data_IF_029373308446
#
_entry.id   IF_029373308446
#
_cell.length_a   1.000
_cell.length_b   1.000
_cell.length_c   1.000
_cell.angle_alpha   90.00
_cell.angle_beta   90.00
_cell.angle_gamma   90.00
#
_symmetry.space_group_name_H-M   'P 1'
#
loop_
_entity.id
_entity.type
_entity.pdbx_description
1 polymer ?
#
# COMPACT_ATOMS: atom_id res chain seq x y z
N UNK A 1 -4.75 -24.12 -5.82
CA UNK A 1 -4.63 -22.90 -6.03
C UNK A 1 -3.97 -23.02 -7.35
N UNK A 2 -5.27 -21.25 -8.55
CA UNK A 2 -4.71 -21.13 -9.84
C UNK A 2 -3.60 -20.53 -9.89
N UNK A 3 -2.71 -20.79 -10.74
CA UNK A 3 -1.47 -19.93 -11.14
C UNK A 3 -2.05 -19.72 -12.43
N UNK A 4 -1.67 -18.03 -13.00
CA UNK A 4 -2.31 -17.51 -14.19
C UNK A 4 -0.31 -17.32 -14.35
N UNK A 5 -0.19 -16.90 -15.83
CA UNK A 5 0.54 -16.27 -16.18
C UNK A 5 -0.06 -15.16 -17.31
N UNK A 6 0.92 -14.08 -16.75
CA UNK A 6 0.03 -12.74 -16.99
C UNK A 6 1.21 -11.78 -18.10
N UNK A 7 2.44 -12.53 -17.97
CA UNK A 7 3.27 -11.82 -19.16
C UNK A 7 4.39 -12.86 -19.35
N UNK A 8 5.32 -12.48 -20.31
CA UNK A 8 6.45 -13.69 -20.59
C UNK A 8 7.23 -13.72 -18.78
N UNK A 9 7.56 -14.80 -18.61
CA UNK A 9 8.49 -15.13 -17.54
C UNK A 9 7.52 -14.69 -16.02
N UNK A 10 6.37 -13.98 -15.98
CA UNK A 10 5.47 -13.57 -14.58
C UNK A 10 4.11 -13.99 -14.70
N UNK A 11 4.37 -14.83 -13.24
CA UNK A 11 3.01 -15.29 -13.04
C UNK A 11 2.45 -14.89 -11.79
N UNK A 12 1.08 -15.22 -11.58
CA UNK A 12 0.46 -14.53 -10.41
C UNK A 12 -0.44 -15.53 -9.76
N UNK A 13 -0.83 -15.28 -8.43
CA UNK A 13 -1.42 -16.23 -7.90
C UNK A 13 -2.28 -15.44 -6.38
N UNK A 14 -3.84 -15.67 -6.27
CA UNK A 14 -4.26 -15.08 -5.44
C UNK A 14 -4.06 -15.49 -3.55
N UNK A 15 -3.29 -14.51 -2.81
CA UNK A 15 -3.00 -14.84 -1.74
C UNK A 15 -4.54 -14.39 -1.19
N UNK A 16 -5.14 -15.01 -0.36
CA UNK A 16 -6.75 -14.49 0.20
C UNK A 16 -6.17 -13.96 1.42
N UNK A 17 -6.99 -12.88 1.59
CA UNK A 17 -7.25 -11.81 2.71
C UNK A 17 -8.55 -11.87 3.59
N UNK A 18 -8.45 -12.80 4.15
CA UNK A 18 -9.77 -13.17 4.96
C UNK A 18 -10.60 -11.81 5.87
N UNK A 19 -11.79 -11.63 5.40
CA UNK A 19 -12.29 -10.83 6.56
C UNK A 19 -11.71 -9.39 6.35
N UNK A 20 -11.16 -9.26 4.81
CA UNK A 20 -10.65 -7.79 4.26
C UNK A 20 -11.79 -7.64 2.90
N UNK A 21 -11.93 -6.24 2.92
CA UNK A 21 -12.63 -5.64 1.96
C UNK A 21 -12.29 -5.75 0.40
N UNK A 22 -10.35 -5.83 0.82
CA UNK A 22 -9.65 -6.52 -0.36
C UNK A 22 -9.67 -7.83 -1.29
N UNK A 23 -10.38 -8.59 -0.56
CA UNK A 23 -10.54 -9.77 -0.38
C UNK A 23 -9.22 -10.63 -1.21
N UNK A 24 -8.17 -10.63 -2.10
CA UNK A 24 -6.95 -11.12 -2.18
C UNK A 24 -6.12 -9.97 -2.37
N UNK A 25 -4.65 -10.73 -2.39
CA UNK A 25 -3.73 -10.32 -2.94
C UNK A 25 -3.06 -10.52 -4.14
N UNK A 26 -2.92 -10.13 -4.99
CA UNK A 26 -2.35 -10.77 -6.58
C UNK A 26 -0.41 -10.45 -6.28
N UNK A 27 -0.21 -11.93 -5.89
CA UNK A 27 1.18 -12.14 -5.61
C UNK A 27 1.68 -12.38 -6.77
N UNK A 28 3.22 -11.91 -7.28
CA UNK A 28 3.20 -12.02 -8.79
C UNK A 28 4.82 -12.47 -8.16
N UNK A 29 4.99 -13.39 -9.35
CA UNK A 29 6.83 -13.86 -9.66
C UNK A 29 6.90 -13.56 -10.87
N UNK A 30 8.08 -12.91 -10.58
CA UNK A 30 9.11 -13.12 -12.38
C UNK A 30 9.68 -14.28 -12.11
N UNK A 31 10.22 -15.28 -12.81
CA UNK A 31 10.58 -16.52 -13.17
C UNK A 31 11.26 -17.05 -14.24
N UNK A 32 12.35 -17.04 -14.33
CA UNK A 32 13.29 -17.50 -15.83
C UNK A 32 14.74 -18.12 -15.40
N UNK A 33 15.24 -18.64 -15.78
CA UNK A 33 16.84 -19.16 -15.46
C UNK A 33 17.13 -19.28 -14.61
N UNK A 34 16.36 -20.00 -13.48
CA UNK A 34 16.29 -20.58 -11.83
C UNK A 34 16.74 -19.56 -11.13
N UNK A 35 16.57 -17.69 -10.90
CA UNK A 35 16.20 -17.14 -10.28
C UNK A 35 15.16 -16.25 -10.74
N UNK A 36 14.30 -15.98 -9.47
CA UNK A 36 12.96 -15.69 -9.46
C UNK A 36 13.20 -14.47 -8.43
N UNK A 37 11.99 -14.02 -8.78
CA UNK A 37 11.14 -12.59 -7.97
C UNK A 37 10.05 -12.63 -7.73
N UNK A 38 10.04 -12.80 -6.21
CA UNK A 38 8.41 -13.20 -5.60
C UNK A 38 7.93 -11.63 -5.13
N UNK A 39 6.94 -10.62 -5.32
CA UNK A 39 6.40 -9.72 -5.47
C UNK A 39 5.41 -10.01 -4.37
N UNK A 40 5.65 -8.87 -3.43
CA UNK A 40 4.84 -8.96 -1.85
C UNK A 40 4.24 -10.60 -1.56
N UNK A 41 3.77 -10.83 -0.18
CA UNK A 41 3.48 -11.85 0.51
C UNK A 41 2.33 -12.14 1.76
N UNK A 42 1.31 -11.43 1.42
CA UNK A 42 0.15 -11.78 2.22
C UNK A 42 -0.13 -11.01 3.90
N UNK A 43 -1.03 -10.80 4.90
CA UNK A 43 -1.19 -10.78 6.05
C UNK A 43 -0.23 -12.12 6.79
N UNK A 44 0.56 -11.60 8.06
CA UNK A 44 0.76 -12.41 8.93
C UNK A 44 -0.63 -13.57 9.57
N UNK A 45 -1.26 -14.18 8.73
CA UNK A 45 -2.02 -15.35 9.50
C UNK A 45 -1.93 -16.66 8.44
N UNK A 46 -2.63 -17.64 9.05
CA UNK A 46 -2.37 -19.06 8.50
C UNK A 46 -2.75 -18.96 7.11
N UNK A 47 -4.09 -18.49 7.17
CA UNK A 47 -4.59 -18.72 5.68
C UNK A 47 -3.85 -17.89 4.58
N UNK A 48 -3.39 -16.70 4.84
CA UNK A 48 -2.55 -15.93 3.69
C UNK A 48 -1.09 -16.77 3.55
N UNK A 49 -0.72 -17.65 4.32
CA UNK A 49 0.68 -18.34 5.03
C UNK A 49 0.45 -19.78 3.99
N UNK A 50 -0.65 -20.25 3.91
CA UNK A 50 -0.88 -21.39 3.35
C UNK A 50 -0.73 -21.36 1.83
N UNK A 51 -1.75 -20.19 1.20
CA UNK A 51 -1.84 -19.79 0.10
C UNK A 51 -0.52 -18.94 -0.59
N UNK A 52 0.20 -18.81 -0.13
CA UNK A 52 1.63 -18.13 -0.17
C UNK A 52 2.52 -19.46 -0.49
N UNK A 53 2.63 -20.46 0.79
CA UNK A 53 3.56 -21.17 0.40
C UNK A 53 3.04 -22.35 -0.70
N UNK A 54 1.85 -22.35 -0.45
CA UNK A 54 1.36 -23.13 -1.49
C UNK A 54 1.64 -22.96 -3.57
N UNK A 55 1.51 -21.56 -3.76
CA UNK A 55 1.59 -20.48 -4.51
C UNK A 55 3.38 -21.16 -5.05
N UNK A 56 4.02 -21.07 -3.97
CA UNK A 56 5.51 -20.95 -4.12
C UNK A 56 5.93 -22.26 -4.28
N UNK A 57 5.35 -23.10 -3.91
CA UNK A 57 5.68 -24.86 -4.04
C UNK A 57 5.38 -25.12 -5.36
N UNK A 58 4.58 -24.53 -5.50
CA UNK A 58 4.11 -24.77 -7.11
C UNK A 58 4.85 -24.44 -8.29
N UNK A 59 5.47 -23.14 -8.06
CA UNK A 59 6.47 -22.80 -8.64
C UNK A 59 7.88 -23.28 -8.60
N UNK A 60 7.85 -24.27 -7.71
CA UNK A 60 8.98 -24.58 -7.36
C UNK A 60 10.24 -23.48 -6.87
N UNK A 61 10.15 -22.29 -5.87
CA UNK A 61 10.15 -21.53 -5.21
C UNK A 61 10.66 -21.65 -4.10
N UNK A 62 12.34 -21.62 -3.65
CA UNK A 62 13.32 -22.20 -2.47
C UNK A 62 14.22 -20.94 -2.42
N UNK A 63 14.65 -21.03 -1.06
CA UNK A 63 15.68 -19.72 -0.41
C UNK A 63 16.87 -19.29 -1.60
N UNK A 64 16.90 -20.94 -2.44
CA UNK A 64 18.25 -20.70 -3.13
C UNK A 64 18.71 -19.92 -4.42
N UNK A 65 16.89 -19.56 -4.83
CA UNK A 65 16.65 -19.45 -6.63
C UNK A 65 15.81 -17.96 -6.06
N UNK A 66 15.17 -17.73 -4.73
CA UNK A 66 14.08 -16.78 -4.86
C UNK A 66 14.47 -15.51 -3.96
N UNK A 67 14.00 -14.99 -4.56
CA UNK A 67 14.17 -12.91 -3.55
C UNK A 67 13.12 -12.59 -3.24
N UNK A 68 12.52 -11.92 -2.03
CA UNK A 68 11.45 -10.88 -2.10
C UNK A 68 11.43 -9.82 -2.10
N UNK A 69 10.68 -9.44 -2.95
CA UNK A 69 10.63 -7.89 -2.69
C UNK A 69 9.49 -7.96 -2.54
N UNK A 70 9.09 -6.76 -1.35
CA UNK A 70 8.40 -5.65 -0.72
C UNK A 70 7.91 -4.29 -1.81
N UNK A 71 6.94 -4.59 -1.66
CA UNK A 71 6.03 -3.25 -2.54
C UNK A 71 6.25 -1.89 -1.65
N UNK A 72 5.60 -2.06 -0.33
CA UNK A 72 5.37 -0.82 0.54
C UNK A 72 5.54 -1.30 1.92
N UNK A 73 5.21 -0.90 3.26
CA UNK A 73 5.15 -1.53 4.30
C UNK A 73 4.04 -2.12 4.98
N UNK A 74 3.34 -1.75 4.43
CA UNK A 74 1.64 -2.74 4.97
C UNK A 74 1.33 -3.74 5.08
N UNK A 75 0.86 -4.50 6.04
CA UNK A 75 0.76 -5.70 6.75
C UNK A 75 0.42 -6.72 5.59
N UNK A 76 -1.05 -6.41 4.45
CA UNK A 76 -1.13 -7.75 3.55
C UNK A 76 0.16 -7.68 2.63
N UNK A 77 1.00 -6.76 2.55
CA UNK A 77 2.25 -6.61 1.57
C UNK A 77 3.48 -7.68 2.27
N UNK A 78 3.75 -7.31 3.59
CA UNK A 78 4.80 -7.68 5.00
C UNK A 78 4.74 -8.60 5.53
N UNK A 79 3.53 -8.76 5.63
CA UNK A 79 2.95 -9.93 7.06
C UNK A 79 3.78 -11.37 7.24
N UNK A 80 4.40 -11.64 5.83
CA UNK A 80 4.94 -13.07 6.00
C UNK A 80 6.48 -12.86 5.33
N UNK A 81 7.19 -11.46 5.55
CA UNK A 81 8.23 -11.38 5.48
C UNK A 81 9.51 -11.68 6.37
N UNK A 82 8.66 -11.47 7.77
CA UNK A 82 9.83 -12.18 8.85
C UNK A 82 10.20 -13.61 8.73
N UNK A 83 8.56 -14.07 8.50
CA UNK A 83 8.72 -16.05 8.18
C UNK A 83 9.88 -16.14 6.81
N UNK A 84 9.50 -15.80 6.22
CA UNK A 84 10.14 -16.12 4.92
C UNK A 84 12.05 -16.07 5.21
N UNK A 85 11.99 -14.51 5.81
CA UNK A 85 13.46 -14.18 5.80
C UNK A 85 14.36 -14.97 7.28
N UNK A 86 12.89 -15.95 7.92
CA UNK A 86 13.53 -16.77 8.91
C UNK A 86 13.04 -18.32 8.26
N UNK A 87 13.07 -18.55 7.02
CA UNK A 87 13.04 -19.93 6.45
C UNK A 87 14.69 -19.45 5.45
N UNK A 88 15.67 -18.35 5.65
CA UNK A 88 16.24 -18.05 4.43
C UNK A 88 16.25 -17.15 3.58
N UNK A 89 14.84 -16.82 2.76
CA UNK A 89 14.75 -15.93 2.28
C UNK A 89 15.39 -14.70 2.21
N UNK A 90 16.39 -14.15 1.17
CA UNK A 90 16.31 -12.67 1.10
C UNK A 90 15.31 -11.97 0.75
N UNK A 91 15.15 -10.90 1.70
CA UNK A 91 14.26 -10.11 1.46
C UNK A 91 14.94 -8.22 1.05
N UNK A 92 14.09 -7.80 -0.38
CA UNK A 92 14.19 -6.75 -0.75
C UNK A 92 13.07 -5.46 -0.36
N UNK A 93 13.58 -4.58 -0.14
CA UNK A 93 12.09 -3.08 0.39
C UNK A 93 12.58 -2.22 0.28
N UNK A 94 12.14 -0.97 -0.14
CA UNK A 94 12.47 0.53 -0.09
C UNK A 94 12.87 0.64 1.06
N UNK A 95 13.96 1.22 1.77
CA UNK A 95 14.47 1.97 2.59
C UNK A 95 13.95 2.80 3.85
N UNK A 96 12.89 3.06 3.16
CA UNK A 96 12.19 4.33 4.11
C UNK A 96 11.25 3.69 4.86
N UNK A 97 10.53 2.54 4.09
CA UNK A 97 9.47 1.65 4.86
C UNK A 97 9.97 0.41 5.02
N UNK A 98 10.90 0.03 5.06
CA UNK A 98 11.65 -1.02 5.77
C UNK A 98 12.25 -0.46 6.97
N UNK A 99 12.47 0.72 7.60
CA UNK A 99 12.85 1.03 8.78
C UNK A 99 11.45 1.61 9.56
N UNK A 100 10.84 2.36 9.37
CA UNK A 100 9.28 2.23 9.69
C UNK A 100 8.41 0.69 10.24
N UNK A 101 8.61 -0.40 9.44
CA UNK A 101 7.95 -1.61 10.12
C UNK A 101 9.06 -2.50 10.58
N UNK A 102 10.58 -1.96 10.45
CA UNK A 102 11.53 -2.92 11.89
C UNK A 102 11.25 -2.04 12.83
N UNK A 103 10.80 -0.50 13.21
CA UNK A 103 10.90 0.32 14.11
C UNK A 103 10.40 -0.49 15.24
N UNK A 104 11.30 -0.39 16.80
CA UNK A 104 10.44 -0.73 17.73
C UNK A 104 8.82 -0.95 17.99
N UNK A 105 8.08 -1.46 18.59
CA UNK A 105 6.54 -2.26 18.49
C UNK A 105 6.15 -0.64 19.27
N UNK A 106 6.79 -0.47 20.53
CA UNK A 106 6.45 0.61 21.64
C UNK A 106 6.49 1.82 20.83
N UNK A 107 7.30 2.20 19.82
CA UNK A 107 7.57 3.48 19.44
C UNK A 107 6.98 4.07 18.37
N UNK A 108 6.38 3.06 16.91
CA UNK A 108 5.52 2.88 16.16
C UNK A 108 4.61 3.38 16.10
N UNK A 109 3.04 3.75 17.26
CA UNK A 109 2.26 4.00 17.06
C UNK A 109 2.18 5.15 17.92
N UNK A 110 3.09 5.30 18.66
CA UNK A 110 3.09 6.81 19.87
C UNK A 110 2.78 7.97 19.04
N UNK A 111 3.51 8.49 18.38
CA UNK A 111 3.38 9.57 18.03
C UNK A 111 1.72 9.75 17.26
N UNK A 112 1.74 8.68 16.43
CA UNK A 112 0.26 8.56 15.55
C UNK A 112 -0.96 8.73 16.64
N UNK A 113 -1.04 7.81 17.93
CA UNK A 113 -1.66 7.65 18.95
C UNK A 113 -2.06 9.85 19.30
N UNK A 114 -0.75 10.05 19.48
CA UNK A 114 -1.04 11.30 20.27
C UNK A 114 -1.51 12.53 19.14
N UNK A 115 -1.23 12.11 17.72
CA UNK A 115 -2.10 12.72 16.70
C UNK A 115 -3.34 12.46 16.98
N UNK A 116 -3.73 11.67 16.96
CA UNK A 116 -4.94 11.00 16.77
C UNK A 116 -5.88 12.04 17.69
N UNK A 117 -5.00 11.98 19.23
CA UNK A 117 -6.20 12.68 19.64
C UNK A 117 -6.05 14.38 20.06
N UNK A 118 -5.07 14.88 19.05
CA UNK A 118 -4.70 16.28 19.44
C UNK A 118 -6.13 16.64 18.27
N UNK A 119 -5.89 15.78 17.06
CA UNK A 119 -6.99 15.88 16.08
C UNK A 119 -8.63 15.42 16.13
N UNK A 120 -8.58 15.69 17.74
CA UNK A 120 -10.04 15.17 17.90
C UNK A 120 -10.36 13.84 17.63
N UNK A 121 -9.90 12.74 17.45
CA UNK A 121 -10.40 11.48 17.54
C UNK A 121 -10.61 11.38 19.18
N UNK A 122 -11.94 10.87 19.56
CA UNK A 122 -12.40 10.38 20.86
C UNK A 122 -11.47 8.95 21.11
N UNK A 123 -10.87 9.42 22.49
CA UNK A 123 -10.27 8.21 23.34
C UNK A 123 -11.19 6.33 22.67
N UNK A 124 -12.35 6.38 22.75
CA UNK A 124 -12.78 5.46 22.94
C UNK A 124 -12.65 4.58 21.52
N UNK A 125 -12.67 5.54 20.57
CA UNK A 125 -12.45 5.74 18.87
C UNK A 125 -10.92 4.45 18.81
N UNK A 126 -9.88 5.58 19.34
CA UNK A 126 -8.41 5.14 19.18
C UNK A 126 -8.35 3.85 19.70
N UNK A 127 -9.34 3.83 20.62
CA UNK A 127 -8.71 1.96 21.57
C UNK A 127 -9.60 1.22 20.92
N UNK A 128 -10.08 1.28 20.20
CA UNK A 128 -11.30 0.39 19.32
C UNK A 128 -10.67 0.42 17.91
N UNK A 129 -9.89 1.04 17.35
CA UNK A 129 -8.87 1.31 16.32
C UNK A 129 -7.63 0.60 16.37
N UNK A 130 -7.06 0.83 17.68
CA UNK A 130 -5.63 0.01 17.85
C UNK A 130 -6.02 -1.28 17.91
N UNK A 131 -7.03 -1.93 18.46
CA UNK A 131 -7.67 -2.84 18.73
C UNK A 131 -8.02 -3.99 17.52
N UNK A 132 -8.33 -3.28 16.59
CA UNK A 132 -9.11 -3.82 15.04
C UNK A 132 -8.00 -3.51 14.08
N UNK A 133 -7.45 -2.81 13.75
CA UNK A 133 -6.74 -2.50 12.18
C UNK A 133 -5.32 -3.48 12.38
N UNK A 134 -5.68 -3.93 10.78
CA UNK A 134 -4.85 -5.27 10.57
C UNK A 134 -3.31 -4.23 10.82
N UNK A 135 -2.95 -3.36 10.57
CA UNK A 135 -1.69 -2.86 10.58
C UNK A 135 -0.69 -3.32 11.93
N UNK A 136 -1.69 -3.66 12.43
CA UNK A 136 -0.87 -3.51 14.21
C UNK A 136 -1.63 -5.30 14.61
N UNK A 137 -2.61 -5.81 14.06
CA UNK A 137 -2.72 -7.08 14.56
C UNK A 137 -1.95 -7.99 13.66
N UNK A 138 -2.04 -7.70 12.29
CA UNK A 138 -1.00 -8.65 11.84
C UNK A 138 0.18 -8.30 11.09
N UNK A 139 0.90 -6.79 11.75
CA UNK A 139 1.86 -6.65 11.33
C UNK A 139 3.18 -7.90 11.34
N UNK A 140 4.18 -7.56 10.54
CA UNK A 140 5.64 -8.52 10.18
C UNK A 140 5.96 -8.02 11.80
N UNK A 141 7.03 -9.56 12.12
CA UNK A 141 8.23 -8.97 13.09
C UNK A 141 9.00 -8.45 12.70
N UNK A 142 10.09 -8.10 12.99
CA UNK A 142 11.51 -7.58 12.62
C UNK A 142 12.01 -8.33 11.34
N UNK A 143 12.62 -7.89 10.32
CA UNK A 143 13.35 -8.56 9.63
C UNK A 143 13.88 -7.74 8.72
N UNK A 144 15.48 -8.66 8.68
CA UNK A 144 16.35 -7.97 7.84
C UNK A 144 16.19 -7.90 6.42
N UNK A 145 16.61 -7.13 5.71
CA UNK A 145 16.34 -6.61 4.45
C UNK A 145 17.60 -5.67 3.57
N UNK A 146 17.72 -6.26 2.36
CA UNK A 146 18.70 -5.35 1.40
C UNK A 146 17.76 -3.96 0.92
N UNK A 147 17.79 -3.28 1.40
CA UNK A 147 17.69 -1.45 1.60
C UNK A 147 17.57 -1.14 -0.09
N UNK A 148 16.62 -0.41 -0.55
CA UNK A 148 16.43 -0.58 -2.13
C UNK A 148 16.06 1.45 -2.09
N UNK A 149 16.97 1.92 -3.04
CA UNK A 149 16.26 3.35 -3.47
C UNK A 149 15.54 3.48 -4.37
N UNK A 150 14.84 4.94 -4.56
CA UNK A 150 14.87 4.99 -6.23
C UNK A 150 15.94 5.32 -7.44
N UNK A 151 15.59 4.38 -8.45
CA UNK A 151 16.39 4.22 -9.77
C UNK A 151 17.05 2.69 -9.59
N UNK A 152 17.27 1.88 -8.23
CA UNK A 152 17.98 0.43 -8.02
C UNK A 152 17.81 -0.33 -9.27
N UNK A 153 17.93 -1.34 -9.32
CA UNK A 153 17.78 -1.91 -10.90
C UNK A 153 18.33 -3.44 -10.36
N UNK A 154 17.11 -4.43 -9.95
CA UNK A 154 16.97 -5.65 -10.39
C UNK A 154 16.20 -6.53 -11.66
N UNK A 155 17.56 -7.23 -11.63
CA UNK A 155 17.37 -8.14 -13.10
C UNK A 155 16.85 -9.79 -12.41
N UNK A 156 15.93 -9.97 -13.25
CA UNK A 156 15.01 -11.61 -12.99
C UNK A 156 13.99 -12.08 -14.16
N UNK A 157 14.49 -13.23 -14.35
CA UNK A 157 13.50 -13.13 -15.68
C UNK A 157 13.81 -12.85 -17.15
N UNK A 158 14.86 -12.26 -17.03
CA UNK A 158 15.37 -11.49 -18.47
C UNK A 158 14.47 -9.87 -18.07
N UNK A 159 14.07 -9.44 -17.36
CA UNK A 159 13.62 -8.40 -17.32
C UNK A 159 14.45 -7.01 -16.50
N UNK A 160 14.86 -6.06 -16.47
CA UNK A 160 15.49 -4.69 -15.88
C UNK A 160 14.54 -3.88 -14.83
N UNK A 161 13.89 -4.52 -13.99
CA UNK A 161 12.89 -3.85 -13.04
C UNK A 161 14.10 -2.93 -12.31
N UNK A 162 13.42 -1.62 -12.99
CA UNK A 162 14.22 -0.55 -12.12
C UNK A 162 12.97 0.08 -11.17
N UNK A 163 13.59 0.37 -9.90
CA UNK A 163 12.75 0.70 -8.56
C UNK A 163 12.64 2.62 -8.80
N UNK A 164 11.08 2.53 -8.95
CA UNK A 164 10.51 3.69 -9.05
C UNK A 164 9.64 4.51 -7.62
N UNK A 165 10.74 5.29 -7.29
CA UNK A 165 9.59 5.63 -5.95
C UNK A 165 8.39 6.16 -5.90
N UNK A 166 7.56 6.25 -5.03
CA UNK A 166 6.00 6.33 -5.41
C UNK A 166 5.44 7.02 -4.02
N UNK A 167 6.16 7.82 -3.35
CA UNK A 167 5.46 7.89 -2.15
C UNK A 167 4.13 8.66 -2.30
N UNK A 168 3.40 8.53 -1.05
CA UNK A 168 2.15 9.02 -0.97
C UNK A 168 1.57 8.15 0.36
N UNK A 169 1.24 6.80 -1.06
CA UNK A 169 -0.29 5.97 0.28
C UNK A 169 0.96 5.30 0.90
N UNK A 170 2.35 4.96 1.19
CA UNK A 170 3.04 4.87 1.98
C UNK A 170 4.73 5.85 1.60
N UNK A 171 5.19 6.64 2.71
CA UNK A 171 6.49 7.12 2.65
C UNK A 171 7.62 6.31 1.39
N UNK A 172 7.99 5.27 1.74
CA UNK A 172 8.63 4.73 1.12
C UNK A 172 8.21 3.32 0.04
N UNK A 173 7.02 3.78 -0.57
CA UNK A 173 6.49 2.78 -1.46
C UNK A 173 7.42 2.96 -3.02
N UNK A 174 7.70 1.13 -3.60
CA UNK A 174 8.28 1.74 -4.87
C UNK A 174 7.73 0.58 -5.72
N UNK A 175 7.32 1.06 -6.85
CA UNK A 175 6.86 0.38 -8.01
C UNK A 175 8.21 -0.17 -8.19
N UNK A 176 8.12 -1.51 -9.30
CA UNK A 176 9.00 -2.25 -10.55
C UNK A 176 8.73 -1.69 -11.47
N UNK A 177 9.64 -1.39 -12.16
CA UNK A 177 9.21 -0.63 -13.96
C UNK A 177 10.29 -1.27 -15.09
N UNK A 178 9.84 -1.81 -15.75
CA UNK A 178 10.29 -2.33 -17.07
C UNK A 178 9.80 -1.58 -18.44
N UNK A 179 11.21 -0.70 -18.57
CA UNK A 179 10.83 0.59 -19.95
C UNK A 179 10.98 0.05 -21.15
N UNK A 180 12.14 -1.32 -21.12
CA UNK A 180 11.85 -2.18 -22.56
C UNK A 180 11.11 -2.71 -22.96
N UNK A 181 10.06 -3.21 -21.67
CA UNK A 181 9.14 -4.35 -22.13
C UNK A 181 7.36 -2.96 -21.51
N UNK A 182 7.91 -2.07 -21.59
CA UNK A 182 6.73 -1.10 -20.71
C UNK A 182 5.65 -1.83 -20.03
N UNK A 183 6.39 -2.39 -18.60
CA UNK A 183 5.75 -3.39 -17.74
C UNK A 183 5.79 -2.38 -16.60
N UNK A 184 4.86 -2.16 -15.50
CA UNK A 184 5.19 -1.88 -14.07
C UNK A 184 4.54 -2.55 -13.46
N UNK A 185 4.99 -3.27 -12.40
CA UNK A 185 4.31 -3.60 -10.65
C UNK A 185 4.04 -2.91 -10.07
N UNK A 186 2.45 -2.40 -9.83
CA UNK A 186 2.24 -0.93 -8.92
C UNK A 186 2.49 -1.01 -7.51
N UNK A 187 2.22 -2.24 -6.99
CA UNK A 187 1.64 -2.24 -5.24
C UNK A 187 0.38 -1.71 -5.39
N UNK A 188 0.32 -0.86 -4.59
CA UNK A 188 -1.11 0.35 -3.97
C UNK A 188 -0.67 1.32 -4.64
N UNK A 189 0.19 1.72 -5.40
CA UNK A 189 0.07 3.23 -5.96
C UNK A 189 -1.05 3.56 -6.24
N UNK A 190 -1.34 2.56 -7.53
CA UNK A 190 -2.37 2.50 -8.52
C UNK A 190 -3.45 1.00 -8.25
N UNK A 191 -4.65 1.31 -8.01
CA UNK A 191 -5.83 0.29 -8.42
C UNK A 191 -6.77 0.59 -9.10
N UNK A 192 -6.91 -0.13 -9.75
CA UNK A 192 -8.20 0.40 -11.08
C UNK A 192 -9.76 0.38 -10.55
N UNK A 193 -10.16 -0.69 -9.30
CA UNK A 193 -11.47 -0.47 -8.86
C UNK A 193 -11.48 0.49 -7.81
N UNK A 194 -10.81 0.89 -7.14
CA UNK A 194 -10.90 1.36 -5.59
C UNK A 194 -10.00 2.27 -5.67
N UNK A 195 -9.37 3.31 -5.10
CA UNK A 195 -9.06 4.34 -4.44
C UNK A 195 -8.22 4.27 -3.92
N UNK A 196 -6.43 4.20 -3.81
CA UNK A 196 -5.84 3.63 -2.23
C UNK A 196 -5.76 4.65 -1.36
N UNK A 197 -5.26 4.03 -0.26
CA UNK A 197 -5.89 5.03 1.22
C UNK A 197 -4.57 5.87 0.94
N UNK A 198 -5.11 7.08 1.72
CA UNK A 198 -3.71 7.91 1.44
C UNK A 198 -3.53 8.59 2.77
N UNK A 199 -2.96 8.07 4.03
CA UNK A 199 -2.66 8.80 5.28
C UNK A 199 -1.29 9.77 5.51
N UNK A 200 -1.86 10.35 6.44
CA UNK A 200 -0.41 11.29 6.91
C UNK A 200 0.42 10.36 7.79
N UNK A 201 1.49 10.24 7.35
CA UNK A 201 2.48 9.79 8.19
C UNK A 201 3.59 10.54 9.01
N UNK A 202 3.63 10.25 9.69
CA UNK A 202 5.00 10.68 10.68
C UNK A 202 5.93 11.40 9.88
N UNK A 203 6.81 12.13 10.41
CA UNK A 203 7.73 13.19 9.67
C UNK A 203 7.47 13.51 7.71
N UNK A 204 6.16 13.34 7.49
CA UNK A 204 6.06 13.70 5.72
C UNK A 204 5.16 14.75 6.22
N UNK A 205 5.62 15.82 5.53
CA UNK A 205 4.73 16.99 5.83
C UNK A 205 3.37 16.87 4.75
N UNK A 206 3.06 16.26 3.71
CA UNK A 206 2.40 16.52 2.79
C UNK A 206 2.54 15.16 2.06
N UNK A 207 1.65 13.69 2.26
CA UNK A 207 1.62 12.70 1.97
C UNK A 207 0.85 12.62 0.51
N UNK A 208 -0.38 13.22 0.55
CA UNK A 208 -1.32 13.68 -0.96
C UNK A 208 -0.45 14.18 -1.64
N UNK A 209 0.21 15.30 -1.58
CA UNK A 209 1.23 16.01 -2.44
C UNK A 209 1.91 14.74 -2.77
N UNK A 210 2.67 14.43 -1.96
CA UNK A 210 3.66 13.54 -2.37
C UNK A 210 2.97 12.21 -3.82
N UNK A 211 1.50 11.94 -3.21
CA UNK A 211 0.98 10.89 -3.86
C UNK A 211 0.11 12.10 -5.31
N UNK A 212 -0.07 12.90 -5.34
CA UNK A 212 -0.37 13.35 -7.08
C UNK A 212 0.72 13.57 -7.64
N UNK A 213 2.17 13.90 -7.12
CA UNK A 213 3.42 14.22 -7.96
C UNK A 213 3.51 12.77 -8.35
N UNK A 214 3.40 11.63 -7.72
CA UNK A 214 3.96 10.33 -8.21
C UNK A 214 2.89 9.69 -9.27
N UNK A 215 1.65 9.87 -8.94
CA UNK A 215 0.67 9.56 -10.06
C UNK A 215 0.70 10.94 -11.73
N UNK A 216 1.33 12.08 -11.30
CA UNK A 216 1.62 12.48 -12.49
C UNK A 216 2.90 11.66 -12.97
N UNK A 217 3.59 11.69 -12.84
CA UNK A 217 4.98 10.59 -12.90
C UNK A 217 4.35 9.13 -13.51
N UNK A 218 3.45 8.76 -13.57
CA UNK A 218 2.98 7.24 -14.07
C UNK A 218 1.75 7.61 -15.01
N UNK A 219 1.52 9.17 -15.15
CA UNK A 219 0.59 9.60 -16.57
C UNK A 219 1.89 9.95 -17.39
N UNK A 220 3.28 9.99 -17.57
CA UNK A 220 4.21 10.16 -18.33
C UNK A 220 4.54 8.81 -18.78
N UNK A 221 4.70 8.06 -18.11
CA UNK A 221 4.94 6.29 -18.55
C UNK A 221 4.47 5.88 -19.67
N UNK A 222 5.40 5.23 -20.59
CA UNK A 222 4.85 4.67 -21.61
C UNK A 222 4.25 3.09 -20.96
N UNK A 223 3.38 2.80 -20.44
CA UNK A 223 3.08 1.66 -20.30
C UNK A 223 1.84 1.00 -21.13
N UNK A 224 2.19 -0.79 -21.37
CA UNK A 224 1.41 -1.57 -21.69
C UNK A 224 0.68 -2.63 -21.02
N UNK A 225 1.78 -3.17 -19.71
CA UNK A 225 0.98 -3.85 -18.77
C UNK A 225 1.67 -3.12 -17.16
N UNK A 226 -0.02 -2.71 -16.96
CA UNK A 226 0.21 -2.37 -15.12
C UNK A 226 -0.46 -3.08 -14.35
N UNK A 227 0.29 -3.76 -13.51
CA UNK A 227 -0.04 -5.33 -12.54
C UNK A 227 -0.08 -4.59 -11.39
N UNK A 228 -1.64 -3.86 -10.59
CA UNK A 228 -1.29 -3.88 -9.59
C UNK A 228 -1.74 -5.32 -8.30
N UNK A 229 -1.09 -4.39 -6.82
CA UNK A 229 -1.11 -5.66 -6.31
C UNK A 229 -2.71 -6.02 -5.75
N UNK A 230 -4.04 -5.69 -5.72
CA UNK A 230 -5.32 -5.80 -5.25
C UNK A 230 -6.62 -5.69 -6.75
N UNK A 231 -7.15 -6.71 -7.07
CA UNK A 231 -8.20 -6.72 -8.01
C UNK A 231 -7.52 -6.84 -9.20
N UNK A 232 -8.89 -6.55 -10.31
CA UNK A 232 -7.96 -6.78 -11.85
C UNK A 232 -8.01 -5.20 -12.25
N UNK A 233 -7.09 -5.34 -13.23
CA UNK A 233 -6.59 -4.20 -13.88
C UNK A 233 -7.80 -3.53 -14.51
N UNK A 234 -9.00 -3.84 -14.84
CA UNK A 234 -9.82 -3.49 -15.64
C UNK A 234 -9.43 -3.17 -16.74
N UNK A 235 -10.29 -2.02 -17.94
CA UNK A 235 -9.83 -1.49 -19.23
C UNK A 235 -9.38 -0.46 -19.78
N UNK A 236 -8.96 0.47 -18.03
CA UNK A 236 -8.32 1.67 -18.36
C UNK A 236 -6.86 1.71 -18.41
N UNK A 237 -6.02 2.08 -19.30
CA UNK A 237 -4.94 2.51 -19.48
C UNK A 237 -4.25 2.97 -17.72
N UNK A 238 -3.10 2.68 -17.91
CA UNK A 238 -2.75 3.70 -16.94
C UNK A 238 -2.58 4.70 -16.16
N UNK A 239 -2.36 5.40 -17.25
CA UNK A 239 -2.62 6.94 -17.46
C UNK A 239 -4.18 7.84 -17.30
N UNK A 240 -5.22 6.60 -17.91
CA UNK A 240 -6.51 7.26 -17.42
C UNK A 240 -6.47 6.85 -15.98
N UNK A 241 -6.27 6.02 -15.18
CA UNK A 241 -6.43 5.51 -14.00
C UNK A 241 -5.97 6.52 -13.13
N UNK A 242 -4.71 6.85 -13.35
CA UNK A 242 -4.05 8.27 -12.67
C UNK A 242 -4.49 9.11 -12.81
N UNK A 243 -4.99 9.55 -13.84
CA UNK A 243 -5.59 11.15 -14.16
C UNK A 243 -7.21 10.74 -13.31
N UNK A 244 -8.19 9.52 -13.20
CA UNK A 244 -9.41 9.83 -12.41
C UNK A 244 -8.92 9.92 -11.01
N UNK A 245 -7.40 9.20 -10.69
CA UNK A 245 -7.28 9.33 -9.16
C UNK A 245 -6.88 10.98 -8.83
N UNK A 246 -6.15 11.84 -9.45
CA UNK A 246 -6.30 12.97 -9.26
C UNK A 246 -7.51 13.92 -9.21
N UNK A 247 -8.31 13.77 -10.22
CA UNK A 247 -9.61 14.76 -10.42
C UNK A 247 -10.30 14.23 -9.08
N UNK A 248 -10.20 12.63 -8.58
CA UNK A 248 -10.97 12.18 -7.06
C UNK A 248 -10.48 13.00 -5.98
N UNK A 249 -8.97 13.28 -5.67
CA UNK A 249 -8.54 13.99 -4.75
C UNK A 249 -8.92 15.13 -4.92
N UNK A 250 -8.41 16.01 -6.37
CA UNK A 250 -8.92 17.22 -6.37
C UNK A 250 -10.68 17.83 -5.58
N UNK A 251 -11.39 16.65 -5.94
CA UNK A 251 -12.95 16.67 -5.57
C UNK A 251 -12.62 16.81 -4.13
N UNK A 252 -12.21 15.59 -3.42
CA UNK A 252 -12.21 15.84 -1.98
C UNK A 252 -11.76 17.44 -1.52
N UNK A 253 -10.37 17.31 -2.09
CA UNK A 253 -9.91 18.64 -1.18
C UNK A 253 -10.60 20.04 -1.39
N UNK A 254 -11.69 20.24 -2.53
CA UNK A 254 -12.80 21.06 -3.27
C UNK A 254 -13.46 21.23 -1.64
N UNK A 255 -14.06 19.93 -1.27
CA UNK A 255 -15.47 19.73 -0.55
C UNK A 255 -14.68 19.76 0.87
N UNK A 256 -13.57 19.09 1.44
CA UNK A 256 -12.99 19.81 2.66
C UNK A 256 -12.82 21.43 2.79
N UNK A 257 -12.36 21.96 2.02
CA UNK A 257 -12.23 23.46 1.63
C UNK A 257 -13.42 23.85 2.31
N UNK A 258 -14.03 24.00 1.45
CA UNK A 258 -15.84 24.35 1.40
C UNK A 258 -16.36 24.39 2.92
N UNK A 259 -16.03 22.77 2.94
CA UNK A 259 -16.66 22.58 5.08
C UNK A 259 -15.79 23.12 5.72
N UNK A 260 -14.68 23.47 5.84
CA UNK A 260 -13.67 23.78 6.81
C UNK A 260 -13.91 25.79 6.30
N UNK A 261 -14.49 26.24 5.31
CA UNK A 261 -14.78 27.28 5.97
C UNK A 261 -16.53 27.86 6.06
N UNK A 262 -17.61 26.97 5.69
CA UNK A 262 -18.10 26.50 6.69
C UNK A 262 -18.63 26.37 8.13
N UNK A 263 -17.55 25.47 8.71
CA UNK A 263 -17.43 25.22 10.19
C UNK A 263 -16.37 25.90 10.15
N UNK A 264 -15.76 26.73 11.19
CA UNK A 264 -14.41 27.32 11.46
C UNK A 264 -14.23 26.84 12.95
N UNK A 265 -13.02 26.26 12.88
CA UNK A 265 -12.18 25.91 14.51
C UNK A 265 -12.95 24.17 14.21
N UNK A 266 -13.54 23.69 13.38
CA UNK A 266 -13.51 22.35 13.11
C UNK A 266 -12.25 21.13 12.88
N UNK A 267 -12.59 20.26 13.64
CA UNK A 267 -11.15 18.98 13.66
C UNK A 267 -11.33 18.59 12.46
N UNK A 268 -10.01 17.73 12.22
CA UNK A 268 -9.80 16.77 11.04
C UNK A 268 -10.49 15.79 11.31
N UNK A 269 -10.95 15.36 12.84
CA UNK A 269 -11.78 14.19 12.90
C UNK A 269 -13.30 14.64 12.35
N UNK A 270 -13.63 15.91 13.08
CA UNK A 270 -15.23 16.13 12.66
C UNK A 270 -15.74 16.54 11.55
N UNK A 271 -14.12 17.20 10.64
CA UNK A 271 -14.38 17.73 9.53
C UNK A 271 -14.66 16.31 8.62
N UNK A 272 -14.61 15.10 8.99
CA UNK A 272 -14.40 13.88 8.34
C UNK A 272 -15.93 13.52 8.24
N UNK A 273 -16.18 13.61 9.43
CA UNK A 273 -17.50 13.82 9.91
C UNK A 273 -18.59 14.42 9.06
N UNK A 274 -18.33 15.28 8.59
CA UNK A 274 -19.10 16.26 7.40
C UNK A 274 -19.36 16.29 5.74
N UNK A 275 -17.84 15.45 5.76
CA UNK A 275 -17.93 14.83 4.61
C UNK A 275 -18.93 13.34 3.82
N UNK A 276 -18.47 13.44 2.51
CA UNK A 276 -19.24 12.90 1.88
C UNK A 276 -18.73 11.47 1.50
N UNK A 277 -19.17 10.16 1.86
CA UNK A 277 -18.19 8.80 1.80
C UNK A 277 -19.19 7.84 1.12
N UNK A 278 -18.70 6.93 0.01
CA UNK A 278 -19.07 6.06 -0.87
C UNK A 278 -19.40 5.02 0.27
N UNK A 279 -19.80 4.55 1.48
CA UNK A 279 -19.45 3.54 2.56
C UNK A 279 -21.21 3.35 3.19
N UNK A 280 -21.42 1.60 3.46
CA UNK A 280 -22.31 1.33 3.79
C UNK A 280 -23.07 1.77 4.93
N UNK A 281 -22.72 2.70 5.34
CA UNK A 281 -23.00 3.81 7.05
C UNK A 281 -23.75 4.55 6.69
N UNK A 282 -24.79 4.66 8.07
CA UNK A 282 -25.78 5.51 8.04
C UNK A 282 -25.33 6.60 8.15
N UNK A 283 -24.28 7.41 8.93
CA UNK A 283 -23.91 8.37 9.49
C UNK A 283 -22.38 8.24 10.21
N UNK A 284 -21.79 9.12 10.29
CA UNK A 284 -20.73 9.45 10.74
C UNK A 284 -20.52 8.71 12.27
N UNK A 285 -21.26 8.06 12.91
CA UNK A 285 -21.24 7.46 14.45
C UNK A 285 -20.89 5.97 14.38
N UNK A 286 -21.55 5.16 12.84
CA UNK A 286 -21.74 4.13 12.34
C UNK A 286 -20.76 3.27 11.37
N UNK A 287 -19.52 4.40 11.44
CA UNK A 287 -18.70 3.67 10.34
C UNK A 287 -17.73 3.30 11.50
N UNK A 288 -17.00 2.07 10.56
CA UNK A 288 -15.97 1.43 11.43
C UNK A 288 -14.99 2.32 12.21
N UNK A 289 -14.67 1.46 13.24
CA UNK A 289 -12.97 2.50 14.06
C UNK A 289 -12.10 2.91 12.77
N UNK A 290 -11.58 1.72 12.21
CA UNK A 290 -11.08 1.70 11.14
C UNK A 290 -10.71 2.74 9.88
N UNK A 291 -11.79 2.82 9.65
CA UNK A 291 -12.10 3.92 8.35
C UNK A 291 -12.84 5.06 8.87
N UNK A 292 -13.13 5.35 9.56
CA UNK A 292 -12.91 6.59 10.40
C UNK A 292 -11.43 7.49 10.85
N UNK A 293 -10.44 6.30 11.00
CA UNK A 293 -9.63 6.73 11.18
C UNK A 293 -8.58 6.82 9.75
N UNK A 294 -8.91 6.50 8.64
CA UNK A 294 -8.30 6.42 7.48
C UNK A 294 -9.01 7.42 6.44
N UNK A 295 -10.66 7.88 7.08
CA UNK A 295 -11.44 9.36 6.64
C UNK A 295 -10.78 10.30 6.87
N UNK A 296 -10.02 10.60 7.91
CA UNK A 296 -9.70 11.82 8.54
C UNK A 296 -8.43 12.09 8.40
N UNK A 297 -7.36 10.78 8.41
CA UNK A 297 -5.98 11.07 8.20
C UNK A 297 -5.79 11.28 6.54
N UNK A 298 -6.80 10.84 5.58
CA UNK A 298 -6.68 11.62 4.18
C UNK A 298 -6.84 12.75 4.55
N UNK A 299 -7.72 13.65 5.31
CA UNK A 299 -7.54 14.72 4.92
C UNK A 299 -6.50 15.66 5.57
N UNK A 300 -6.01 14.61 6.80
CA UNK A 300 -4.65 15.57 6.93
C UNK A 300 -3.31 15.55 6.42
N UNK A 301 -3.58 14.35 4.95
CA UNK A 301 -2.45 14.53 4.30
C UNK A 301 -2.24 15.40 3.54
N UNK A 302 -3.04 16.72 3.01
CA UNK A 302 -2.58 18.14 2.95
C UNK A 302 -2.99 18.85 4.07
N UNK A 303 -2.43 19.02 5.13
CA UNK A 303 -2.06 20.07 6.29
C UNK A 303 -1.61 21.29 5.66
N UNK A 304 -1.06 21.58 4.42
CA UNK A 304 0.05 22.83 3.94
C UNK A 304 -1.53 23.70 3.36
N UNK A 305 -1.98 23.07 2.83
CA UNK A 305 -3.17 23.84 2.08
C UNK A 305 -4.33 24.27 2.51
N UNK A 306 -4.88 23.04 3.75
CA UNK A 306 -5.91 23.19 4.71
C UNK A 306 -6.35 24.54 5.66
N UNK A 307 -5.10 24.83 5.99
CA UNK A 307 -4.94 25.21 7.19
C UNK A 307 -5.65 25.03 8.82
N UNK A 308 -5.59 23.51 9.04
CA UNK A 308 -6.25 22.63 9.68
C UNK A 308 -5.42 22.87 11.06
#
# INVERSE_FOLDING_TARGET
>A
MNIEQVADNIYTFPIVLPNNPLKWLNCYVVSYGGRNLLIDTGFNRPECREALLDGMHQLGLTPDNTDIFITHLHSDHTGNAAYLAGEGFSVLMGRTDHRVVTMPEKDKHKETHARFLREGMPKEDLALWSAQTPAIKFAPGAFPARELDDGDVLCYGGYELRCLATPGHTPGHLCLFDEKRKLIFLGDHVLFDISPNICAWNGVPDSLGDYLRSLELMKSLDIETALPAHRARGELTLSERAQQLIEHHRLRLNEAERLVHENPGVTAYELAGLMTWRIKAKNWADFPPSQKAVSYTHLRAHETELHL
#
